data_IF_825391056033
#
_entry.id   IF_825391056033
#
_cell.length_a   1.000
_cell.length_b   1.000
_cell.length_c   1.000
_cell.angle_alpha   90.00
_cell.angle_beta   90.00
_cell.angle_gamma   90.00
#
_symmetry.space_group_name_H-M   'P 1'
#
loop_
_entity.id
_entity.type
_entity.pdbx_description
1 polymer ?
#
# COMPACT_ATOMS: atom_id res chain seq x y z
N UNK A 1 -22.08 16.76 -34.57
CA UNK A 1 -20.48 16.08 -34.33
C UNK A 1 -20.16 15.86 -36.20
N UNK A 2 -21.25 15.41 -37.26
CA UNK A 2 -20.37 14.43 -37.75
C UNK A 2 -19.27 15.38 -38.44
N UNK A 3 -19.42 16.95 -38.87
CA UNK A 3 -18.59 17.67 -39.09
C UNK A 3 -17.05 17.25 -38.63
N UNK A 4 -17.26 17.40 -36.90
CA UNK A 4 -16.15 16.71 -35.97
C UNK A 4 -15.28 15.81 -36.93
N UNK A 5 -15.93 14.85 -36.78
CA UNK A 5 -15.56 13.33 -37.13
C UNK A 5 -15.16 13.24 -38.38
N UNK A 6 -15.25 13.88 -39.25
CA UNK A 6 -14.98 14.66 -40.65
C UNK A 6 -13.67 14.84 -40.95
N UNK A 7 -13.97 16.05 -39.69
CA UNK A 7 -12.02 16.88 -39.78
C UNK A 7 -11.21 16.09 -39.23
N UNK A 8 -11.31 15.28 -38.28
CA UNK A 8 -10.59 14.41 -37.52
C UNK A 8 -10.03 13.24 -38.54
N UNK A 9 -11.09 12.78 -39.01
CA UNK A 9 -10.69 11.63 -40.07
C UNK A 9 -9.59 11.85 -41.13
N UNK A 10 -9.87 13.22 -41.98
CA UNK A 10 -8.88 13.87 -43.02
C UNK A 10 -7.53 14.41 -42.01
N UNK A 11 -7.06 14.67 -41.24
CA UNK A 11 -6.17 14.47 -40.26
C UNK A 11 -5.53 13.08 -39.84
N UNK A 12 -6.47 12.03 -39.88
CA UNK A 12 -5.35 10.57 -39.66
C UNK A 12 -4.54 10.52 -40.60
N UNK A 13 -3.66 9.63 -39.92
CA UNK A 13 -2.24 8.97 -41.00
C UNK A 13 -2.94 8.04 -41.84
N UNK A 14 -2.30 7.47 -43.23
CA UNK A 14 -2.74 6.44 -44.00
C UNK A 14 -2.95 5.05 -42.95
N UNK A 15 -4.15 4.63 -43.04
CA UNK A 15 -4.35 2.97 -43.21
C UNK A 15 -4.85 3.31 -41.46
N UNK A 16 -5.15 4.01 -40.98
CA UNK A 16 -6.24 3.87 -39.52
C UNK A 16 -7.39 3.24 -39.59
N UNK A 17 -7.77 2.58 -38.71
CA UNK A 17 -8.93 1.61 -38.68
C UNK A 17 -10.04 2.44 -37.68
N UNK A 18 -9.29 3.08 -36.60
CA UNK A 18 -10.12 3.40 -35.49
C UNK A 18 -9.49 5.09 -35.21
N UNK A 19 -10.66 5.56 -35.15
CA UNK A 19 -9.93 7.25 -34.10
C UNK A 19 -10.72 6.80 -33.09
N UNK A 20 -10.29 7.72 -32.05
CA UNK A 20 -10.37 7.93 -30.55
C UNK A 20 -9.90 9.36 -30.18
N UNK A 21 -11.08 9.97 -29.91
CA UNK A 21 -11.11 11.24 -29.62
C UNK A 21 -11.65 11.53 -28.64
N UNK A 22 -10.75 12.38 -27.66
CA UNK A 22 -11.17 12.86 -26.25
C UNK A 22 -11.30 14.48 -26.27
N UNK A 23 -11.99 15.32 -25.94
CA UNK A 23 -12.09 16.52 -25.58
C UNK A 23 -12.51 16.89 -24.19
N UNK A 24 -12.08 18.04 -23.64
CA UNK A 24 -12.04 18.46 -22.35
C UNK A 24 -12.54 19.61 -22.47
N UNK A 25 -13.36 20.53 -21.80
CA UNK A 25 -13.73 21.86 -21.76
C UNK A 25 -14.25 22.59 -20.52
N UNK A 26 -14.26 23.64 -20.62
CA UNK A 26 -14.33 24.83 -19.58
C UNK A 26 -14.70 26.19 -20.62
N UNK A 27 -15.50 26.83 -19.89
CA UNK A 27 -15.54 28.19 -20.72
C UNK A 27 -14.21 29.21 -21.04
N UNK A 28 -13.51 29.09 -20.16
CA UNK A 28 -12.21 29.37 -20.08
C UNK A 28 -10.89 28.36 -20.83
N UNK A 29 -10.77 27.18 -20.64
CA UNK A 29 -10.07 26.26 -21.07
C UNK A 29 -10.16 25.40 -21.97
N UNK A 30 -9.39 24.66 -23.23
CA UNK A 30 -10.05 23.46 -23.54
C UNK A 30 -8.92 22.67 -24.29
N UNK A 31 -9.02 21.37 -24.01
CA UNK A 31 -7.99 20.54 -24.57
C UNK A 31 -8.73 19.24 -25.77
N UNK A 32 -7.91 18.85 -26.62
CA UNK A 32 -8.01 17.71 -27.37
C UNK A 32 -6.78 16.59 -27.19
N UNK A 33 -7.38 15.77 -27.47
CA UNK A 33 -6.36 14.16 -28.03
C UNK A 33 -7.30 13.24 -29.16
N UNK A 34 -6.36 12.97 -30.20
CA UNK A 34 -7.29 12.25 -31.09
C UNK A 34 -6.06 11.24 -30.96
N UNK A 35 -6.57 9.92 -30.91
CA UNK A 35 -5.46 8.42 -31.13
C UNK A 35 -6.11 7.89 -32.46
N UNK A 36 -5.43 7.45 -33.32
CA UNK A 36 -5.15 6.21 -34.39
C UNK A 36 -5.12 5.08 -34.21
N UNK A 37 -5.48 3.66 -34.49
CA UNK A 37 -5.23 2.59 -34.29
C UNK A 37 -5.56 1.62 -35.73
N UNK A 38 -4.49 1.49 -35.99
CA UNK A 38 -4.83 0.22 -37.36
C UNK A 38 -5.82 -1.02 -36.90
N UNK A 39 -5.48 -2.16 -38.23
CA UNK A 39 -6.63 -2.97 -37.79
C UNK A 39 -6.18 -4.13 -36.83
N UNK A 40 -5.12 -4.18 -36.27
CA UNK A 40 -4.14 -4.49 -35.10
C UNK A 40 -4.36 -4.10 -33.84
N UNK A 41 -4.94 -3.00 -33.66
CA UNK A 41 -5.05 -2.10 -32.36
C UNK A 41 -3.96 -1.65 -31.99
N UNK A 42 -3.04 -1.46 -32.78
CA UNK A 42 -2.20 -1.22 -32.69
C UNK A 42 -2.04 1.47 -32.81
N UNK A 43 -1.35 1.07 -31.74
CA UNK A 43 -1.36 3.14 -31.70
C UNK A 43 -0.42 3.43 -32.93
N UNK A 44 -0.67 4.17 -34.43
CA UNK A 44 -0.33 4.40 -35.32
C UNK A 44 0.09 5.65 -35.39
N UNK A 45 -1.01 6.77 -34.74
CA UNK A 45 -0.54 8.35 -34.09
C UNK A 45 -1.37 8.76 -32.87
N UNK A 46 -0.91 9.51 -32.12
CA UNK A 46 -1.43 10.51 -31.34
C UNK A 46 -1.24 12.23 -32.07
N UNK A 47 -2.66 12.68 -31.92
CA UNK A 47 -2.24 14.18 -32.43
C UNK A 47 -3.45 15.11 -31.63
N UNK A 48 -2.60 16.10 -31.73
CA UNK A 48 -3.54 17.47 -31.29
C UNK A 48 -4.39 17.91 -31.93
N UNK A 49 -6.32 17.92 -31.89
CA UNK A 49 -7.14 18.37 -32.83
C UNK A 49 -7.05 19.68 -33.53
N UNK A 50 -7.24 19.87 -34.78
CA UNK A 50 -6.82 21.33 -35.34
C UNK A 50 -7.48 22.41 -34.54
N UNK A 51 -7.23 23.72 -35.09
CA UNK A 51 -8.23 24.56 -34.22
C UNK A 51 -9.64 25.53 -34.51
N UNK A 52 -9.78 24.90 -35.87
CA UNK A 52 -11.44 24.40 -36.33
C UNK A 52 -12.01 23.04 -35.55
N UNK A 53 -11.93 22.35 -35.00
CA UNK A 53 -11.93 21.16 -34.68
C UNK A 53 -12.50 21.92 -33.56
N UNK A 54 -11.32 22.49 -32.87
CA UNK A 54 -11.71 22.57 -31.16
C UNK A 54 -12.82 23.99 -31.34
N UNK A 55 -12.79 24.88 -32.43
CA UNK A 55 -13.73 25.37 -32.48
C UNK A 55 -15.44 25.09 -32.53
N UNK A 56 -15.46 23.89 -33.80
CA UNK A 56 -16.81 23.41 -34.11
C UNK A 56 -17.34 22.28 -32.35
N UNK A 57 -16.17 21.98 -31.52
CA UNK A 57 -16.08 21.29 -30.08
C UNK A 57 -16.83 22.03 -29.31
N UNK A 58 -16.17 23.52 -29.37
CA UNK A 58 -16.93 24.20 -28.30
C UNK A 58 -17.67 25.15 -28.08
N UNK A 59 -18.24 24.87 -29.87
CA UNK A 59 -19.78 25.26 -30.01
C UNK A 59 -20.78 24.29 -29.93
N UNK A 60 -20.01 23.13 -30.20
CA UNK A 60 -21.15 22.16 -29.20
C UNK A 60 -21.55 22.11 -28.45
N UNK A 61 -20.76 22.32 -27.35
CA UNK A 61 -20.35 22.30 -25.84
C UNK A 61 -21.89 23.30 -25.87
N UNK A 62 -21.35 24.76 -26.29
CA UNK A 62 -22.33 25.48 -25.67
C UNK A 62 -24.26 25.31 -26.53
N UNK A 63 -24.28 24.46 -27.61
CA UNK A 63 -25.04 24.28 -27.82
C UNK A 63 -25.89 23.34 -26.69
N UNK A 64 -25.07 22.16 -26.55
CA UNK A 64 -25.22 21.15 -25.47
C UNK A 64 -25.62 21.61 -23.99
N UNK A 65 -25.43 23.35 -23.43
CA UNK A 65 -25.78 23.63 -22.60
C UNK A 65 -27.35 23.91 -21.77
N UNK A 66 -28.19 23.60 -23.12
CA UNK A 66 -29.42 23.96 -23.06
C UNK A 66 -29.94 21.96 -22.65
N UNK A 67 -29.66 21.24 -22.21
CA UNK A 67 -29.81 19.61 -22.24
C UNK A 67 -29.69 19.53 -20.55
N UNK A 68 -30.33 19.10 -19.83
CA UNK A 68 -29.73 17.99 -18.44
C UNK A 68 -29.20 19.50 -17.84
N UNK A 69 -28.14 18.33 -16.96
CA UNK A 69 -27.33 19.10 -16.46
C UNK A 69 -26.10 20.06 -16.25
N UNK A 70 -26.46 20.88 -17.80
CA UNK A 70 -25.52 21.49 -18.40
C UNK A 70 -24.55 21.07 -19.44
N UNK A 71 -23.40 21.99 -19.79
CA UNK A 71 -22.76 21.52 -20.57
C UNK A 71 -21.44 20.27 -20.12
N UNK A 72 -21.72 18.99 -21.09
CA UNK A 72 -20.37 18.53 -20.43
C UNK A 72 -19.32 18.72 -20.35
N UNK A 73 -18.38 18.21 -19.59
CA UNK A 73 -17.10 18.00 -19.39
C UNK A 73 -16.34 17.37 -20.13
N UNK A 74 -16.41 16.37 -20.57
CA UNK A 74 -15.77 15.44 -21.67
C UNK A 74 -16.23 15.63 -22.45
N UNK A 75 -16.08 15.11 -23.96
CA UNK A 75 -17.04 14.89 -24.65
C UNK A 75 -15.61 13.64 -25.38
N UNK A 76 -16.64 12.68 -25.65
CA UNK A 76 -15.57 11.28 -26.23
C UNK A 76 -16.42 10.96 -27.61
N UNK A 77 -15.50 10.47 -28.45
CA UNK A 77 -15.91 10.67 -29.90
C UNK A 77 -14.91 8.89 -30.01
N UNK A 78 -15.76 7.94 -30.67
CA UNK A 78 -15.25 6.75 -31.58
C UNK A 78 -15.93 7.17 -32.94
N UNK A 79 -14.99 6.79 -33.95
CA UNK A 79 -14.96 6.82 -35.44
C UNK A 79 -14.27 5.46 -35.64
N UNK A 80 -14.91 4.61 -36.47
CA UNK A 80 -14.38 3.20 -37.22
C UNK A 80 -14.56 4.02 -38.54
N UNK A 81 -13.16 2.76 -39.54
CA UNK A 81 -12.89 2.71 -40.64
C UNK A 81 -13.91 2.54 -41.53
N UNK A 82 -15.29 1.91 -41.05
CA UNK A 82 -16.61 1.56 -41.58
C UNK A 82 -17.55 3.12 -41.85
N UNK A 83 -16.96 3.99 -41.15
CA UNK A 83 -17.56 5.30 -41.04
C UNK A 83 -18.58 5.38 -39.70
N UNK A 84 -19.03 4.61 -38.97
CA UNK A 84 -19.11 4.06 -37.44
C UNK A 84 -19.02 5.36 -36.61
N UNK A 85 -20.08 6.51 -36.27
CA UNK A 85 -19.60 7.14 -35.35
C UNK A 85 -20.52 6.83 -33.90
N UNK A 86 -19.82 7.22 -32.43
CA UNK A 86 -20.01 6.78 -31.73
C UNK A 86 -19.90 8.24 -30.75
N UNK A 87 -21.14 9.20 -30.28
CA UNK A 87 -20.21 10.37 -29.18
C UNK A 87 -20.93 9.85 -27.71
N UNK A 88 -19.67 10.17 -27.01
CA UNK A 88 -20.26 10.20 -25.15
C UNK A 88 -19.99 11.47 -24.64
N UNK A 89 -20.72 11.84 -23.63
CA UNK A 89 -20.32 12.84 -22.57
C UNK A 89 -20.41 12.33 -21.52
N UNK A 90 -19.11 12.69 -20.90
CA UNK A 90 -18.95 12.81 -19.63
C UNK A 90 -19.25 13.85 -18.44
N UNK A 91 -19.59 13.57 -17.57
CA UNK A 91 -20.27 14.90 -16.42
C UNK A 91 -19.27 14.44 -15.27
N UNK A 92 -18.13 14.09 -15.35
CA UNK A 92 -17.38 13.76 -14.37
C UNK A 92 -17.48 12.76 -13.35
N UNK A 93 -18.44 11.57 -13.44
CA UNK A 93 -18.56 10.37 -12.99
C UNK A 93 -17.26 10.08 -12.39
N UNK A 94 -16.64 10.11 -13.13
CA UNK A 94 -14.95 9.91 -12.43
C UNK A 94 -13.92 10.92 -12.76
N UNK A 95 -12.98 11.27 -11.63
CA UNK A 95 -11.27 12.16 -11.92
C UNK A 95 -11.18 12.13 -13.46
N UNK A 96 -11.02 12.95 -14.00
CA UNK A 96 -10.26 13.35 -15.09
C UNK A 96 -9.11 12.62 -14.54
N UNK A 97 -8.31 12.14 -16.28
CA UNK A 97 -6.69 12.29 -16.06
C UNK A 97 -6.05 13.46 -15.80
N UNK A 98 -5.25 14.07 -15.59
CA UNK A 98 -3.87 15.05 -15.45
C UNK A 98 -4.15 15.62 -16.70
N UNK A 99 -3.67 15.28 -17.60
CA UNK A 99 -3.75 15.43 -19.04
C UNK A 99 -4.97 16.27 -19.64
N UNK A 100 -6.05 16.17 -18.70
CA UNK A 100 -7.68 16.55 -19.22
C UNK A 100 -8.41 17.28 -17.74
N UNK A 101 -7.44 17.38 -16.64
CA UNK A 101 -8.38 18.29 -15.51
C UNK A 101 -7.63 19.67 -15.78
N UNK A 102 -8.32 20.59 -15.63
CA UNK A 102 -7.82 21.92 -15.27
C UNK A 102 -7.57 22.16 -14.42
N UNK A 103 -6.78 23.85 -14.29
CA UNK A 103 -6.95 24.28 -12.52
C UNK A 103 -8.34 24.43 -11.93
N UNK A 104 -8.32 24.58 -11.22
CA UNK A 104 -9.52 24.92 -10.39
C UNK A 104 -10.21 25.86 -10.68
N UNK A 105 -9.48 27.54 -10.93
CA UNK A 105 -10.48 28.57 -11.44
C UNK A 105 -11.10 28.45 -12.60
N UNK A 106 -10.90 27.75 -14.03
CA UNK A 106 -11.32 27.14 -14.75
C UNK A 106 -12.74 26.59 -14.85
N UNK A 107 -13.36 25.67 -13.74
CA UNK A 107 -13.83 24.97 -13.16
C UNK A 107 -14.76 25.96 -12.53
N UNK A 108 -14.40 26.94 -11.31
CA UNK A 108 -15.08 28.05 -10.83
C UNK A 108 -15.55 29.07 -12.00
N UNK A 109 -14.84 29.64 -12.73
CA UNK A 109 -15.86 30.52 -14.39
C UNK A 109 -16.56 29.39 -15.03
N UNK A 110 -16.65 28.09 -15.33
CA UNK A 110 -17.55 27.44 -15.84
C UNK A 110 -18.63 27.45 -15.37
N UNK A 111 -18.46 27.23 -13.82
CA UNK A 111 -19.76 26.80 -12.75
C UNK A 111 -20.60 28.72 -12.45
N UNK A 112 -19.92 29.99 -13.02
CA UNK A 112 -20.40 30.53 -13.28
C UNK A 112 -21.25 31.47 -14.38
N UNK A 113 -20.78 30.86 -15.40
CA UNK A 113 -21.21 30.74 -16.46
C UNK A 113 -22.68 29.71 -16.53
N UNK A 114 -22.71 28.41 -15.98
CA UNK A 114 -23.12 26.97 -15.84
C UNK A 114 -23.49 26.88 -14.68
N UNK A 115 -24.45 27.28 -14.13
CA UNK A 115 -24.80 26.80 -12.94
C UNK A 115 -25.13 25.14 -12.45
N UNK A 116 -24.45 24.65 -11.28
CA UNK A 116 -25.05 23.61 -10.77
C UNK A 116 -25.35 23.38 -9.61
N UNK A 117 -26.70 22.71 -9.59
CA UNK A 117 -26.95 22.20 -7.73
C UNK A 117 -25.82 21.46 -7.23
N UNK A 118 -25.31 20.19 -7.64
CA UNK A 118 -24.54 19.31 -7.49
C UNK A 118 -23.27 18.85 -8.21
N UNK A 119 -22.10 18.74 -7.68
CA UNK A 119 -21.12 18.37 -8.30
C UNK A 119 -20.73 16.63 -7.87
N UNK A 120 -20.26 16.22 -8.31
CA UNK A 120 -19.28 14.97 -8.19
C UNK A 120 -18.42 15.26 -6.92
N UNK A 121 -18.19 14.78 -5.99
CA UNK A 121 -17.07 14.80 -4.67
C UNK A 121 -16.28 15.09 -5.05
N UNK A 122 -15.42 14.51 -6.01
CA UNK A 122 -13.96 15.03 -6.52
C UNK A 122 -13.77 16.57 -7.24
N UNK A 123 -14.52 16.64 -7.74
CA UNK A 123 -14.87 18.03 -8.71
C UNK A 123 -15.52 18.68 -7.44
N UNK A 124 -16.09 18.88 -6.55
CA UNK A 124 -16.61 19.34 -5.72
C UNK A 124 -15.11 19.70 -4.92
N UNK A 125 -14.15 18.96 -4.54
CA UNK A 125 -13.01 18.78 -3.54
C UNK A 125 -12.28 19.49 -4.16
N UNK A 126 -12.18 19.11 -5.54
CA UNK A 126 -10.69 19.75 -6.68
C UNK A 126 -11.04 21.29 -6.55
N UNK A 127 -12.03 21.79 -6.84
CA UNK A 127 -12.91 23.42 -7.06
C UNK A 127 -12.88 24.27 -5.67
N UNK A 128 -13.27 23.37 -4.40
CA UNK A 128 -13.92 23.97 -3.10
C UNK A 128 -12.64 23.71 -1.98
N UNK A 129 -11.61 22.48 -2.35
CA UNK A 129 -11.00 22.41 -1.31
C UNK A 129 -10.09 22.83 -0.39
N UNK A 130 -9.10 24.50 -1.51
CA UNK A 130 -8.56 25.60 -0.82
C UNK A 130 -7.46 25.10 0.37
N UNK A 131 -7.55 23.89 0.20
CA UNK A 131 -5.89 23.70 1.08
C UNK A 131 -6.66 23.18 2.79
N UNK A 132 -8.25 22.92 2.97
CA UNK A 132 -8.58 23.07 4.29
C UNK A 132 -8.41 21.35 4.43
N UNK A 133 -8.25 20.39 4.05
CA UNK A 133 -7.02 18.94 4.78
C UNK A 133 -5.83 19.06 4.43
N UNK A 134 -5.00 19.91 4.08
CA UNK A 134 -3.49 19.89 4.01
C UNK A 134 -3.22 20.04 5.75
N UNK A 135 -1.98 19.55 6.20
CA UNK A 135 -1.17 19.86 7.12
C UNK A 135 0.23 19.66 7.21
N UNK A 136 0.81 20.75 6.67
CA UNK A 136 1.96 21.16 6.45
C UNK A 136 2.79 20.68 7.93
N UNK A 137 4.21 20.12 8.07
CA UNK A 137 4.76 20.55 9.26
C UNK A 137 4.92 21.72 9.94
N UNK A 138 4.69 22.79 9.42
CA UNK A 138 4.62 23.88 10.41
C UNK A 138 3.46 24.56 11.06
N UNK A 139 1.83 23.51 10.00
CA UNK A 139 0.49 23.68 10.37
C UNK A 139 0.83 22.74 11.64
N UNK A 140 1.04 21.68 11.48
CA UNK A 140 1.08 20.79 12.53
C UNK A 140 2.04 21.14 13.80
N UNK A 141 2.85 21.52 13.86
CA UNK A 141 3.79 22.06 14.98
C UNK A 141 3.13 23.39 15.67
N UNK A 142 2.24 23.92 15.18
CA UNK A 142 1.43 25.01 15.54
C UNK A 142 0.52 24.32 16.25
N UNK A 143 -0.07 23.34 16.01
CA UNK A 143 -1.14 22.79 16.60
C UNK A 143 -0.92 21.63 17.58
N UNK A 144 0.42 21.13 17.76
CA UNK A 144 1.09 20.08 18.74
C UNK A 144 1.07 20.95 20.21
N UNK A 145 1.05 21.71 20.46
CA UNK A 145 0.57 22.73 21.31
C UNK A 145 -1.01 22.19 22.69
N UNK A 146 -1.68 21.75 21.62
CA UNK A 146 -3.00 21.15 21.92
C UNK A 146 -2.80 19.70 22.10
N UNK A 147 -2.13 18.75 21.49
CA UNK A 147 -1.92 17.66 21.76
C UNK A 147 -2.02 16.55 22.90
N UNK A 148 -3.42 15.88 22.85
CA UNK A 148 -4.04 14.88 23.85
C UNK A 148 -5.40 16.23 23.95
N UNK A 149 -5.61 17.21 23.99
CA UNK A 149 -7.25 17.57 23.85
C UNK A 149 -7.97 17.25 22.57
N UNK A 150 -9.21 16.52 22.55
CA UNK A 150 -10.43 16.11 21.94
C UNK A 150 -9.38 14.47 21.19
N UNK A 151 -8.61 14.09 21.93
CA UNK A 151 -8.21 13.05 21.04
C UNK A 151 -9.00 11.71 21.59
N UNK A 152 -9.60 10.98 20.45
CA UNK A 152 -10.27 9.81 21.12
C UNK A 152 -9.47 8.67 20.52
N UNK A 153 -9.14 7.56 22.00
CA UNK A 153 -8.43 6.38 21.21
C UNK A 153 -9.50 5.78 20.56
N UNK A 154 -9.56 4.83 19.79
CA UNK A 154 -9.93 3.85 18.90
C UNK A 154 -11.21 2.60 19.47
N UNK A 155 -10.75 2.68 20.88
CA UNK A 155 -11.61 1.52 21.48
C UNK A 155 -10.60 0.41 21.19
N UNK A 156 -10.07 0.02 20.70
CA UNK A 156 -9.44 -1.01 20.15
C UNK A 156 -10.48 -1.67 19.28
N UNK A 157 -10.89 -0.80 18.57
CA UNK A 157 -11.45 -0.79 16.80
C UNK A 157 -10.61 -1.60 15.85
N UNK A 158 -9.31 -1.17 16.01
CA UNK A 158 -8.37 -1.41 14.86
C UNK A 158 -7.58 -2.37 15.63
N UNK A 159 -7.41 -3.48 14.85
CA UNK A 159 -5.95 -4.40 15.36
C UNK A 159 -4.81 -3.56 15.74
N UNK A 160 -4.20 -3.97 16.79
CA UNK A 160 -2.57 -3.43 16.98
C UNK A 160 -1.62 -2.86 16.00
N UNK A 161 -0.76 -2.26 16.25
CA UNK A 161 -0.06 -1.98 14.67
C UNK A 161 0.58 -3.05 14.18
N UNK A 162 1.61 -3.89 14.94
CA UNK A 162 2.28 -4.92 14.48
C UNK A 162 1.37 -6.18 13.95
N UNK A 163 0.05 -6.49 14.22
CA UNK A 163 -0.87 -7.63 14.29
C UNK A 163 -0.95 -7.22 12.87
N UNK A 164 -1.52 -5.64 12.74
CA UNK A 164 -2.42 -4.76 11.41
C UNK A 164 -1.53 -4.99 10.31
N UNK A 165 -0.13 -4.34 10.76
CA UNK A 165 1.34 -4.59 9.47
C UNK A 165 1.57 -6.27 8.81
N UNK A 166 1.38 -6.85 9.48
CA UNK A 166 1.64 -8.37 9.58
C UNK A 166 0.33 -9.45 8.56
N UNK A 167 -1.10 -8.75 9.22
CA UNK A 167 -2.21 -8.84 7.79
C UNK A 167 -1.82 -8.56 6.41
N UNK A 168 -1.33 -7.35 6.37
CA UNK A 168 -1.49 -6.61 5.12
C UNK A 168 -0.10 -7.38 4.49
N UNK A 169 0.63 -7.53 5.29
CA UNK A 169 1.62 -8.51 4.75
C UNK A 169 1.55 -9.56 3.65
N UNK A 170 0.52 -10.38 4.75
CA UNK A 170 -0.07 -11.43 4.01
C UNK A 170 -1.34 -11.41 3.06
N UNK A 171 -1.50 -10.57 3.11
CA UNK A 171 -2.51 -10.06 1.87
C UNK A 171 -1.86 -9.56 0.69
N UNK A 172 -0.79 -8.66 0.59
CA UNK A 172 0.01 -7.98 -0.45
C UNK A 172 0.51 -9.31 -0.64
N UNK A 173 1.22 -10.35 -0.11
CA UNK A 173 2.10 -11.73 -0.89
C UNK A 173 0.73 -12.11 -1.27
N UNK A 174 -0.16 -12.55 -1.11
CA UNK A 174 -1.53 -13.21 -1.43
C UNK A 174 -1.79 -12.84 -2.96
N UNK A 175 -2.22 -11.56 -3.14
CA UNK A 175 -2.68 -10.77 -4.43
C UNK A 175 -1.57 -10.53 -5.30
N UNK A 176 -0.41 -10.61 -4.86
CA UNK A 176 0.75 -10.73 -5.69
C UNK A 176 0.77 -12.35 -6.47
N UNK A 177 0.99 -13.15 -5.13
CA UNK A 177 1.04 -14.49 -5.75
C UNK A 177 0.18 -15.27 -6.84
N UNK A 178 -1.48 -14.73 -6.50
CA UNK A 178 -2.23 -14.78 -7.38
C UNK A 178 -1.80 -13.51 -8.79
N UNK A 179 -0.60 -13.24 -8.75
CA UNK A 179 -0.69 -11.91 -10.30
C UNK A 179 -1.69 -11.17 -10.49
N UNK A 180 -2.31 -10.60 -9.54
CA UNK A 180 -3.11 -9.54 -9.78
C UNK A 180 -2.93 -8.05 -10.01
N UNK A 181 -3.09 -7.41 -10.37
CA UNK A 181 -3.11 -6.03 -10.70
C UNK A 181 -3.49 -4.89 -9.49
N UNK A 182 -4.42 -5.61 -8.60
CA UNK A 182 -5.22 -5.16 -7.67
C UNK A 182 -4.69 -5.13 -6.42
N UNK A 183 -4.97 -4.51 -5.63
CA UNK A 183 -5.39 -5.12 -3.93
C UNK A 183 -4.01 -4.39 -2.83
N UNK A 184 -3.83 -4.74 -1.69
CA UNK A 184 -3.02 -4.41 -1.23
C UNK A 184 -1.22 -4.78 -1.62
N UNK A 185 -0.41 -3.53 -1.26
CA UNK A 185 0.99 -3.64 -1.96
C UNK A 185 1.50 -2.99 -0.80
N UNK A 186 3.01 -3.54 -0.65
CA UNK A 186 4.27 -2.71 0.74
C UNK A 186 4.97 -2.05 -0.23
N UNK A 187 5.31 -1.22 -0.02
CA UNK A 187 6.57 0.10 -0.26
C UNK A 187 7.57 -0.10 0.75
N UNK A 188 9.14 0.16 1.17
CA UNK A 188 9.80 0.69 2.10
C UNK A 188 8.66 1.91 2.89
N UNK A 189 9.18 1.22 4.14
CA UNK A 189 7.65 2.02 5.49
C UNK A 189 6.47 2.50 5.09
N UNK A 190 6.04 2.13 3.88
CA UNK A 190 4.47 2.22 3.25
C UNK A 190 3.74 1.28 2.92
N UNK A 191 2.43 1.41 3.02
CA UNK A 191 1.30 0.41 2.39
C UNK A 191 0.36 0.73 2.15
N UNK A 192 -0.19 0.01 0.91
CA UNK A 192 -0.64 1.02 0.22
C UNK A 192 -2.15 -0.01 -0.05
N UNK A 193 -3.46 0.76 -0.13
CA UNK A 193 -4.16 -0.04 -0.59
C UNK A 193 -5.44 1.00 -1.29
N UNK A 194 -5.69 0.32 -2.09
CA UNK A 194 -6.57 0.93 -3.29
C UNK A 194 -7.71 -0.24 -3.78
N UNK A 195 -8.91 0.02 -3.31
CA UNK A 195 -10.31 -0.79 -3.96
C UNK A 195 -10.82 -0.67 -5.17
N UNK A 196 -11.34 -1.32 -5.64
CA UNK A 196 -11.91 -1.33 -6.83
C UNK A 196 -12.74 0.16 -6.77
N UNK A 197 -13.71 0.32 -5.85
CA UNK A 197 -14.48 1.56 -6.48
C UNK A 197 -13.63 2.51 -5.42
N UNK A 198 -12.57 2.88 -5.64
CA UNK A 198 -11.46 3.73 -5.43
C UNK A 198 -11.41 4.50 -3.97
N UNK A 199 -11.84 3.58 -3.14
CA UNK A 199 -12.10 3.76 -1.67
C UNK A 199 -10.56 3.41 -1.59
N UNK A 200 -9.34 3.92 -0.64
CA UNK A 200 -8.62 3.19 -0.01
C UNK A 200 -7.81 4.12 1.27
N UNK A 201 -6.45 3.89 1.07
CA UNK A 201 -5.73 4.09 2.42
C UNK A 201 -4.26 3.91 2.18
N UNK A 202 -3.40 4.75 3.27
CA UNK A 202 -1.77 4.35 3.11
C UNK A 202 -1.83 4.23 4.80
N UNK A 203 -0.86 3.05 4.74
CA UNK A 203 -0.39 3.20 6.27
C UNK A 203 0.90 3.81 6.24
N UNK A 204 1.56 4.54 6.87
CA UNK A 204 2.49 4.89 7.42
C UNK A 204 3.66 4.37 8.23
N UNK A 205 4.66 3.53 8.63
CA UNK A 205 5.49 3.05 9.35
C UNK A 205 6.82 4.46 10.28
N UNK A 206 6.90 5.06 10.89
CA UNK A 206 7.77 5.90 11.47
C UNK A 206 8.70 5.48 12.49
N UNK A 207 9.94 6.20 12.47
CA UNK A 207 10.77 5.48 13.89
C UNK A 207 10.31 6.08 14.99
N UNK A 208 10.33 5.05 16.45
CA UNK A 208 10.31 4.98 17.30
C UNK A 208 8.81 4.63 17.71
N UNK A 209 8.33 3.49 16.39
CA UNK A 209 7.38 2.23 16.66
C UNK A 209 5.80 3.25 16.87
N UNK A 210 5.85 4.26 16.20
CA UNK A 210 4.63 5.56 15.68
C UNK A 210 4.39 4.82 13.79
N UNK A 211 3.14 5.50 13.53
CA UNK A 211 2.32 4.40 12.48
C UNK A 211 0.97 5.87 12.37
N UNK A 212 0.96 6.51 11.01
CA UNK A 212 -0.55 7.08 10.66
C UNK A 212 -0.83 5.94 9.48
N UNK A 213 -2.53 6.18 10.01
CA UNK A 213 -3.00 5.32 9.35
C UNK A 213 -4.36 6.33 8.52
N UNK A 214 -4.32 6.24 7.27
CA UNK A 214 -5.28 7.40 6.44
C UNK A 214 -5.72 7.17 5.37
N UNK A 215 -6.58 7.33 5.18
CA UNK A 215 -7.19 7.38 3.61
C UNK A 215 -8.90 8.05 3.44
N UNK A 216 -9.25 8.12 2.30
CA UNK A 216 -10.62 8.40 2.25
C UNK A 216 -11.91 7.69 0.86
N UNK A 217 -13.14 6.80 1.86
CA UNK A 217 -14.00 6.80 0.88
C UNK A 217 -14.12 7.60 -0.43
N UNK A 218 -14.84 6.90 -1.50
CA UNK A 218 -15.66 7.24 -2.70
C UNK A 218 -16.76 7.66 -2.17
N UNK A 219 -17.21 8.93 -2.65
CA UNK A 219 -18.07 9.39 -2.36
C UNK A 219 -18.68 9.83 -1.62
N UNK A 220 -17.84 10.23 -0.34
CA UNK A 220 -18.01 10.32 0.66
C UNK A 220 -19.28 11.47 1.22
N UNK A 221 -20.45 10.87 1.82
CA UNK A 221 -21.62 11.49 2.38
C UNK A 221 -20.85 13.34 3.11
N UNK A 222 -20.10 13.11 3.96
CA UNK A 222 -19.86 14.27 4.49
C UNK A 222 -18.84 15.26 3.94
N UNK A 223 -18.21 14.49 2.59
CA UNK A 223 -17.27 15.25 2.08
C UNK A 223 -18.10 16.01 1.05
N UNK A 224 -19.47 15.40 0.48
CA UNK A 224 -20.57 15.79 -0.38
C UNK A 224 -21.41 17.16 0.52
N UNK A 225 -21.69 16.43 1.93
CA UNK A 225 -22.16 17.68 2.58
C UNK A 225 -20.92 19.38 2.48
N UNK A 226 -19.78 18.90 3.04
CA UNK A 226 -18.86 20.09 3.23
C UNK A 226 -18.32 20.72 1.63
N UNK A 227 -17.91 20.03 1.01
CA UNK A 227 -18.14 20.70 -0.86
C UNK A 227 -19.50 21.48 -1.17
N UNK A 228 -20.60 20.67 -1.49
CA UNK A 228 -21.59 20.94 -2.09
C UNK A 228 -22.58 21.64 -1.27
N UNK A 229 -22.51 21.33 0.06
CA UNK A 229 -23.58 22.18 0.72
C UNK A 229 -22.86 23.18 1.95
N UNK A 230 -21.95 23.16 1.97
CA UNK A 230 -20.93 24.55 2.37
C UNK A 230 -21.23 23.77 3.73
N UNK A 231 -21.10 22.65 4.29
CA UNK A 231 -21.38 22.01 6.21
C UNK A 231 -19.64 22.19 6.58
N UNK A 232 -19.52 21.75 7.46
CA UNK A 232 -17.94 21.85 8.02
C UNK A 232 -17.30 20.58 7.55
N UNK A 233 -15.98 20.66 7.54
CA UNK A 233 -15.41 19.92 7.49
C UNK A 233 -14.82 18.88 9.07
N UNK A 234 -15.03 17.39 8.54
CA UNK A 234 -14.87 16.49 10.27
C UNK A 234 -13.01 17.29 10.15
N UNK A 235 -13.02 17.50 11.87
CA UNK A 235 -11.63 17.59 11.99
C UNK A 235 -10.90 16.65 12.48
N UNK A 236 -10.38 15.54 11.24
CA UNK A 236 -9.72 14.29 11.48
C UNK A 236 -8.13 14.55 12.01
N UNK A 237 -7.35 15.93 11.65
CA UNK A 237 -6.25 15.96 13.21
C UNK A 237 -6.57 16.93 13.91
N UNK A 238 -7.15 16.48 14.85
CA UNK A 238 -7.82 17.11 16.39
C UNK A 238 -7.39 16.18 17.46
N UNK A 239 -6.16 17.06 17.81
CA UNK A 239 -5.48 16.48 18.70
C UNK A 239 -4.35 15.92 18.45
N UNK A 240 -4.19 15.64 16.84
CA UNK A 240 -2.45 14.66 16.63
C UNK A 240 -1.34 15.67 17.30
N UNK A 241 -0.54 14.65 17.13
CA UNK A 241 0.89 15.18 17.34
C UNK A 241 1.61 15.56 16.25
N UNK A 242 2.47 16.60 16.63
CA UNK A 242 3.22 17.38 14.79
C UNK A 242 3.93 16.68 13.82
N UNK A 243 3.98 15.41 14.29
CA UNK A 243 4.39 14.49 13.28
C UNK A 243 3.34 13.84 12.43
N UNK A 244 2.02 13.72 12.75
CA UNK A 244 0.72 13.35 11.87
C UNK A 244 1.00 14.60 10.71
N UNK A 245 1.98 15.12 9.54
CA UNK A 245 1.50 15.74 8.85
C UNK A 245 1.47 15.78 7.33
N UNK A 246 1.68 16.20 6.57
CA UNK A 246 1.31 15.98 4.74
C UNK A 246 2.37 14.55 4.72
N UNK A 247 3.66 14.85 4.52
CA UNK A 247 4.29 13.77 4.17
C UNK A 247 3.99 12.48 4.31
N UNK A 248 3.40 12.28 5.52
CA UNK A 248 3.32 10.87 6.00
C UNK A 248 1.04 10.35 6.28
N UNK A 249 0.90 10.85 5.51
CA UNK A 249 -0.63 11.20 5.21
C UNK A 249 -1.16 10.82 3.66
N UNK A 250 -1.94 10.02 3.38
CA UNK A 250 -2.74 9.41 2.41
C UNK A 250 -2.77 10.71 1.51
N UNK A 251 -2.01 10.73 0.15
CA UNK A 251 -2.47 12.03 -1.22
C UNK A 251 -3.52 12.43 -1.13
N UNK A 252 -4.70 11.70 -0.77
CA UNK A 252 -6.24 12.26 -0.80
C UNK A 252 -6.51 13.87 0.21
N UNK A 253 -5.20 13.65 1.23
CA UNK A 253 -5.25 15.10 1.53
C UNK A 253 -4.95 16.42 1.33
N UNK A 254 -4.07 15.98 0.11
CA UNK A 254 -3.77 17.06 -1.05
C UNK A 254 -5.09 17.70 -2.04
N UNK A 255 -6.06 16.43 -2.14
CA UNK A 255 -7.02 16.42 -2.97
C UNK A 255 -8.03 16.79 -2.53
N UNK A 256 -8.29 17.62 -1.00
CA UNK A 256 -9.41 17.35 -0.25
C UNK A 256 -10.24 16.24 -0.16
N UNK A 257 -9.68 14.58 -0.16
CA UNK A 257 -10.64 13.37 -0.42
C UNK A 257 -10.50 12.68 1.38
N UNK A 258 -9.77 13.19 1.88
CA UNK A 258 -9.64 12.43 3.13
C UNK A 258 -10.79 12.31 4.12
N UNK A 259 -10.97 11.17 4.18
CA UNK A 259 -12.24 10.48 5.26
C UNK A 259 -12.07 10.69 6.72
N UNK A 260 -10.35 10.08 6.90
CA UNK A 260 -10.39 9.39 7.95
C UNK A 260 -9.07 9.46 8.40
N UNK A 261 -7.95 9.64 9.46
CA UNK A 261 -6.89 9.34 10.07
C UNK A 261 -6.74 9.19 11.35
N UNK A 262 -6.06 8.02 11.25
CA UNK A 262 -5.72 7.47 12.66
C UNK A 262 -3.91 7.21 12.79
N UNK A 263 -3.53 7.54 14.32
CA UNK A 263 -2.42 7.64 14.35
C UNK A 263 -2.14 6.40 15.40
N UNK A 264 -0.77 5.69 15.50
CA UNK A 264 -0.60 4.87 16.53
C UNK A 264 0.43 6.08 17.16
N UNK A 265 0.47 5.48 18.44
CA UNK A 265 1.56 5.98 19.56
C UNK A 265 1.30 5.21 20.84
N UNK A 266 2.53 4.81 21.47
CA UNK A 266 2.39 4.24 22.77
C UNK A 266 1.67 2.95 22.61
N UNK A 267 1.77 2.10 21.87
CA UNK A 267 0.89 1.19 21.74
C UNK A 267 -0.46 1.31 21.61
N UNK A 268 -1.24 2.28 21.17
CA UNK A 268 -2.28 2.50 20.78
C UNK A 268 -3.32 3.41 19.51
N UNK A 269 -4.26 3.15 18.89
CA UNK A 269 -4.51 3.99 18.06
C UNK A 269 -5.39 4.98 18.83
N UNK A 270 -5.09 6.20 18.26
CA UNK A 270 -5.75 7.80 18.34
C UNK A 270 -6.31 8.02 17.13
N UNK A 271 -7.18 9.00 17.23
CA UNK A 271 -8.21 9.93 15.98
C UNK A 271 -8.49 11.18 16.76
N UNK A 272 -8.86 11.98 15.71
CA UNK A 272 -9.46 13.12 15.98
C UNK A 272 -11.41 12.97 15.47
N UNK A 273 -11.81 13.31 14.39
CA UNK A 273 -13.25 13.45 14.37
C UNK A 273 -13.12 12.11 13.08
N UNK A 274 -12.42 11.49 13.14
CA UNK A 274 -12.76 10.36 12.15
C UNK A 274 -13.57 9.20 12.53
N UNK A 275 -14.36 8.70 11.52
CA UNK A 275 -15.38 7.81 11.90
C UNK A 275 -14.86 6.61 12.42
N UNK A 276 -15.53 5.61 13.22
CA UNK A 276 -15.30 4.05 13.10
C UNK A 276 -14.67 3.42 12.29
N UNK A 277 -13.78 3.07 12.42
CA UNK A 277 -13.27 1.67 11.62
C UNK A 277 -13.82 0.74 10.45
N UNK A 278 -15.02 0.15 11.35
CA UNK A 278 -16.43 -0.32 10.37
C UNK A 278 -16.79 0.39 9.24
N UNK A 279 -17.20 2.01 9.16
CA UNK A 279 -17.33 2.93 8.84
C UNK A 279 -16.33 2.85 7.78
N UNK A 280 -15.42 2.68 7.57
CA UNK A 280 -14.60 2.96 6.62
C UNK A 280 -13.58 1.22 6.04
N UNK A 281 -14.31 0.67 6.20
CA UNK A 281 -14.34 -0.83 5.50
C UNK A 281 -14.04 -0.65 4.50
N UNK A 282 -14.85 -0.28 3.46
CA UNK A 282 -14.44 -0.56 2.03
C UNK A 282 -13.17 0.46 1.19
N UNK A 283 -12.70 1.05 2.80
CA UNK A 283 -11.45 1.72 1.92
C UNK A 283 -9.81 0.62 2.41
N UNK A 284 -10.41 -0.31 3.63
CA UNK A 284 -9.48 -1.10 4.16
C UNK A 284 -9.09 -2.44 3.64
N UNK A 285 -8.17 -2.91 3.58
CA UNK A 285 -7.65 -4.45 2.50
C UNK A 285 -8.95 -5.60 3.68
N UNK A 286 -9.40 -4.83 4.82
CA UNK A 286 -10.29 -6.69 5.07
C UNK A 286 -9.38 -7.02 6.41
N UNK A 287 -8.63 -6.34 7.30
CA UNK A 287 -7.54 -6.60 8.49
C UNK A 287 -7.92 -7.40 9.72
N UNK A 288 -9.49 -7.11 9.83
CA UNK A 288 -9.97 -7.13 10.96
C UNK A 288 -9.66 -8.55 12.15
N UNK A 289 -9.80 -9.35 11.58
CA UNK A 289 -9.66 -11.05 12.42
C UNK A 289 -8.93 -11.60 11.45
N UNK A 290 -8.20 -12.99 11.71
CA UNK A 290 -7.78 -13.75 10.81
C UNK A 290 -8.51 -14.43 10.02
N UNK A 291 -9.97 -14.68 10.34
CA UNK A 291 -10.92 -15.39 9.59
C UNK A 291 -10.92 -14.61 8.20
N UNK A 292 -11.01 -12.75 8.58
CA UNK A 292 -11.23 -12.44 7.41
C UNK A 292 -10.29 -12.22 6.57
N UNK A 293 -8.75 -12.16 6.98
CA UNK A 293 -7.84 -12.34 5.91
C UNK A 293 -7.60 -13.99 5.23
N UNK A 294 -8.33 -15.12 6.07
CA UNK A 294 -8.06 -16.17 5.88
C UNK A 294 -9.00 -16.39 4.52
N UNK A 295 -9.70 -16.09 5.12
CA UNK A 295 -11.17 -15.77 3.79
C UNK A 295 -10.88 -15.31 2.16
N UNK A 296 -9.91 -14.11 2.64
CA UNK A 296 -9.83 -13.48 0.80
C UNK A 296 -8.23 -14.10 0.57
N UNK A 297 -7.52 -14.26 1.44
CA UNK A 297 -6.66 -15.51 1.04
C UNK A 297 -6.89 -16.50 0.19
N UNK A 298 -7.59 -17.46 0.84
CA UNK A 298 -8.34 -18.63 0.57
C UNK A 298 -8.95 -18.35 -1.14
N UNK A 299 -10.12 -17.46 -1.09
CA UNK A 299 -10.81 -16.64 -2.27
C UNK A 299 -9.28 -16.36 -3.45
N UNK A 300 -8.50 -16.28 -3.09
CA UNK A 300 -7.27 -16.44 -4.47
C UNK A 300 -6.70 -16.90 -4.93
N UNK A 301 -7.20 -18.39 -4.08
CA UNK A 301 -6.47 -19.94 -4.55
C UNK A 301 -7.33 -20.39 -5.41
N UNK A 302 -8.43 -19.90 -6.29
CA UNK A 302 -9.72 -20.81 -6.95
C UNK A 302 -10.77 -21.59 -6.41
N UNK A 303 -11.53 -22.08 -7.47
CA UNK A 303 -12.60 -22.15 -6.88
C UNK A 303 -12.76 -23.48 -5.78
N UNK A 304 -12.06 -24.32 -5.81
CA UNK A 304 -11.87 -25.67 -5.08
C UNK A 304 -10.63 -25.33 -4.18
N UNK A 305 -10.09 -24.69 -2.88
CA UNK A 305 -9.11 -25.09 -1.91
C UNK A 305 -9.42 -26.04 -1.16
N UNK A 306 -8.02 -27.10 -1.26
CA UNK A 306 -8.00 -28.07 -0.41
C UNK A 306 -7.89 -28.14 1.09
N UNK A 307 -8.02 -28.88 1.88
CA UNK A 307 -8.17 -28.60 3.56
C UNK A 307 -7.10 -28.36 3.84
N UNK A 308 -6.02 -28.98 3.22
CA UNK A 308 -4.32 -28.57 3.56
C UNK A 308 -3.80 -27.10 3.25
N UNK A 309 -4.51 -26.38 2.11
CA UNK A 309 -4.10 -24.96 1.59
C UNK A 309 -5.07 -24.12 2.44
N UNK A 310 -6.39 -24.67 3.05
CA UNK A 310 -7.08 -23.57 3.94
C UNK A 310 -6.25 -23.64 5.54
N UNK A 311 -5.68 -24.69 6.00
CA UNK A 311 -5.18 -25.25 7.10
C UNK A 311 -3.77 -24.06 6.48
N UNK A 312 -2.86 -24.56 5.53
CA UNK A 312 -1.73 -23.37 5.45
C UNK A 312 -1.81 -22.28 5.53
N UNK A 313 -3.23 -21.57 4.98
CA UNK A 313 -3.32 -20.34 4.91
C UNK A 313 -3.72 -19.51 6.41
N UNK A 314 -4.28 -20.20 7.72
CA UNK A 314 -4.16 -20.28 8.93
C UNK A 314 -2.77 -19.89 9.33
N UNK A 315 -1.75 -21.21 9.38
CA UNK A 315 -0.51 -21.11 9.79
C UNK A 315 0.51 -20.29 8.96
N UNK A 316 0.29 -19.83 8.05
CA UNK A 316 0.55 -18.31 7.27
C UNK A 316 0.41 -17.23 7.83
N UNK A 317 -0.63 -16.84 8.66
CA UNK A 317 -1.39 -15.75 9.38
C UNK A 317 -0.09 -16.00 10.24
N UNK A 318 -0.99 -17.45 10.95
CA UNK A 318 -0.20 -16.95 12.63
C UNK A 318 1.58 -16.81 12.60
N UNK A 319 1.89 -17.14 11.71
CA UNK A 319 3.33 -17.14 11.58
C UNK A 319 3.65 -15.95 11.29
N UNK A 320 3.21 -15.23 9.96
CA UNK A 320 3.38 -13.86 10.24
C UNK A 320 3.22 -12.67 11.19
N UNK A 321 1.95 -12.94 11.89
CA UNK A 321 1.41 -12.08 13.53
C UNK A 321 2.84 -12.27 14.00
N UNK A 322 3.64 -13.17 14.00
CA UNK A 322 4.77 -13.68 15.28
C UNK A 322 6.30 -13.26 14.22
N UNK A 323 6.68 -12.58 13.06
CA UNK A 323 7.48 -12.24 12.01
C UNK A 323 8.13 -13.87 12.11
N UNK A 324 7.69 -15.09 11.74
CA UNK A 324 8.66 -16.34 11.73
C UNK A 324 8.09 -16.79 10.07
N UNK A 325 7.14 -15.86 9.32
CA UNK A 325 7.39 -16.18 7.90
C UNK A 325 8.23 -17.01 7.24
N UNK A 326 8.00 -18.34 6.61
CA UNK A 326 9.39 -19.36 5.87
C UNK A 326 8.66 -19.30 4.52
N UNK A 327 9.67 -19.23 3.49
CA UNK A 327 9.14 -19.54 2.31
C UNK A 327 8.22 -20.50 2.13
N UNK A 328 8.51 -21.89 3.11
CA UNK A 328 8.06 -23.18 2.80
C UNK A 328 6.06 -22.85 3.01
N UNK A 329 6.44 -22.02 4.33
CA UNK A 329 4.70 -21.51 4.27
C UNK A 329 3.75 -21.20 3.29
N UNK A 330 4.58 -20.57 2.21
CA UNK A 330 3.79 -19.95 0.92
C UNK A 330 3.93 -21.09 0.32
N UNK A 331 4.84 -21.99 -0.10
CA UNK A 331 5.08 -23.23 -0.91
C UNK A 331 3.67 -24.31 -0.53
N UNK A 332 3.08 -23.79 0.88
CA UNK A 332 2.55 -24.87 1.06
C UNK A 332 0.86 -24.38 1.11
N UNK A 333 0.78 -22.74 0.64
CA UNK A 333 -0.64 -22.48 0.46
C UNK A 333 -0.75 -22.71 -0.98
N UNK A 334 0.05 -22.30 -1.90
CA UNK A 334 -0.09 -21.84 -3.26
C UNK A 334 0.49 -22.77 -4.34
N UNK A 335 1.23 -23.97 -3.77
CA UNK A 335 1.19 -25.23 -4.17
C UNK A 335 2.60 -24.66 -4.89
N UNK A 336 3.89 -25.77 -5.52
CA UNK A 336 4.65 -26.15 -5.93
C UNK A 336 3.88 -25.17 -7.80
N UNK A 337 3.13 -25.45 -8.21
CA UNK A 337 2.84 -25.58 -9.99
C UNK A 337 3.01 -23.95 -10.34
N UNK A 338 3.49 -23.99 -11.01
CA UNK A 338 3.43 -22.26 -11.30
C UNK A 338 2.82 -21.33 -11.77
N UNK A 339 1.58 -21.83 -11.30
CA UNK A 339 0.29 -20.38 -11.70
C UNK A 339 0.76 -19.84 -10.68
N UNK A 340 1.17 -19.79 -9.55
CA UNK A 340 1.55 -18.67 -8.66
C UNK A 340 2.85 -18.15 -8.98
N UNK A 341 2.80 -16.73 -8.62
CA UNK A 341 4.58 -16.08 -8.44
C UNK A 341 4.79 -15.77 -6.74
N UNK A 342 5.69 -16.82 -6.45
CA UNK A 342 5.70 -17.03 -5.06
C UNK A 342 7.01 -16.03 -4.67
N UNK A 343 7.82 -15.62 -5.67
CA UNK A 343 8.79 -14.77 -5.57
C UNK A 343 9.22 -13.53 -5.62
N UNK A 344 7.83 -12.46 -6.29
CA UNK A 344 7.78 -11.52 -5.68
C UNK A 344 6.57 -11.83 -4.25
N UNK A 345 5.75 -12.91 -3.90
CA UNK A 345 4.84 -12.72 -3.16
C UNK A 345 5.75 -12.80 -1.71
N UNK A 346 6.92 -13.98 -1.68
CA UNK A 346 7.62 -13.72 -0.36
C UNK A 346 8.85 -12.41 -0.44
N UNK A 347 8.60 -11.78 -1.66
CA UNK A 347 9.61 -10.59 -1.37
C UNK A 347 8.52 -9.27 -0.73
N UNK A 348 7.42 -9.39 -0.92
CA UNK A 348 6.12 -8.57 0.24
C UNK A 348 6.29 -9.05 1.68
N UNK A 349 6.49 -10.05 1.80
CA UNK A 349 6.80 -10.67 3.26
C UNK A 349 7.88 -9.92 4.05
N UNK A 350 8.95 -10.13 3.43
CA UNK A 350 10.07 -9.35 3.35
C UNK A 350 9.93 -8.41 3.78
N UNK A 351 9.58 -7.08 2.64
CA UNK A 351 9.16 -5.97 2.91
C UNK A 351 8.55 -5.85 4.26
N UNK A 352 7.42 -6.35 4.54
CA UNK A 352 6.19 -6.48 5.62
C UNK A 352 7.46 -6.70 6.55
N UNK A 353 8.34 -7.22 6.45
CA UNK A 353 9.48 -7.47 7.96
C UNK A 353 8.36 -8.87 8.50
N UNK A 354 7.85 -9.62 8.28
CA UNK A 354 7.51 -10.31 9.04
C UNK A 354 8.02 -11.93 8.47
N UNK A 355 9.10 -12.03 7.77
CA UNK A 355 9.71 -12.70 7.48
C UNK A 355 11.23 -13.51 8.63
N UNK A 356 11.07 -14.90 9.08
CA UNK A 356 12.22 -15.22 9.65
C UNK A 356 13.08 -14.91 9.13
N UNK A 357 14.45 -14.57 9.73
CA UNK A 357 15.51 -14.09 9.02
C UNK A 357 15.96 -15.28 8.64
N UNK A 358 17.28 -15.15 7.20
CA UNK A 358 17.70 -16.24 6.66
C UNK A 358 18.45 -16.81 7.67
N UNK A 359 18.36 -18.37 7.81
CA UNK A 359 19.09 -18.99 8.18
C UNK A 359 20.65 -19.23 8.05
N UNK A 360 22.09 -18.34 9.06
CA UNK A 360 23.31 -18.37 8.71
C UNK A 360 23.62 -20.09 8.35
N UNK A 361 24.78 -20.13 7.19
CA UNK A 361 24.80 -21.13 7.27
C UNK A 361 26.48 -21.82 8.08
N UNK A 362 26.04 -23.31 8.74
CA UNK A 362 26.65 -23.78 9.76
C UNK A 362 28.39 -23.46 9.70
N UNK A 363 28.91 -22.96 8.56
CA UNK A 363 30.24 -22.19 8.44
C UNK A 363 30.44 -21.22 8.68
N UNK A 364 29.48 -20.47 8.29
CA UNK A 364 29.32 -18.60 8.89
C UNK A 364 29.38 -18.63 10.35
N UNK A 365 28.89 -19.47 10.73
CA UNK A 365 28.76 -19.48 12.38
C UNK A 365 29.92 -20.30 13.28
N UNK A 366 30.43 -21.13 12.11
CA UNK A 366 32.03 -21.66 12.85
C UNK A 366 33.21 -20.50 12.62
N UNK A 367 33.09 -19.85 11.55
CA UNK A 367 33.93 -18.63 11.36
C UNK A 367 33.68 -17.38 11.87
N UNK A 368 32.52 -17.45 12.23
CA UNK A 368 32.47 -16.17 13.21
C UNK A 368 32.94 -16.15 15.02
N UNK A 369 32.84 -17.42 15.50
CA UNK A 369 33.51 -18.11 16.62
C UNK A 369 34.68 -18.11 16.31
N UNK A 370 35.47 -18.51 15.29
CA UNK A 370 36.88 -18.69 15.29
C UNK A 370 37.35 -17.30 14.98
N UNK A 371 36.88 -16.29 14.71
CA UNK A 371 37.01 -14.78 14.12
C UNK A 371 37.05 -14.02 15.54
N UNK A 372 35.96 -14.63 16.55
CA UNK A 372 36.13 -14.02 18.01
C UNK A 372 36.70 -14.76 18.95
N UNK A 373 37.48 -16.08 18.52
CA UNK A 373 38.05 -16.95 19.43
C UNK A 373 39.68 -15.59 19.00
N UNK A 374 39.94 -15.82 18.15
CA UNK A 374 40.84 -14.44 17.53
C UNK A 374 41.89 -13.54 18.02
N UNK A 375 40.64 -12.65 17.62
CA UNK A 375 40.31 -11.38 18.19
C UNK A 375 40.81 -11.15 19.44
N UNK A 376 40.14 -11.94 20.62
CA UNK A 376 40.24 -11.55 21.83
C UNK A 376 41.36 -12.55 22.21
N UNK A 377 42.25 -12.58 21.75
CA UNK A 377 43.47 -13.44 22.43
C UNK A 377 43.24 -14.63 23.08
N UNK A 378 42.04 -15.69 22.66
CA UNK A 378 41.68 -16.63 24.34
C UNK A 378 42.57 -17.32 23.86
N UNK A 379 43.39 -17.85 25.02
CA UNK A 379 43.78 -19.58 24.65
C UNK A 379 43.24 -20.72 24.16
N UNK A 380 43.71 -20.77 23.22
CA UNK A 380 43.26 -21.94 22.19
C UNK A 380 43.87 -23.53 22.33
N UNK A 381 44.71 -23.45 23.10
CA UNK A 381 45.31 -24.38 23.18
C UNK A 381 44.65 -25.84 23.88
N UNK A 382 43.38 -25.72 24.82
CA UNK A 382 42.28 -26.21 24.94
C UNK A 382 41.03 -26.47 23.79
N UNK A 383 41.08 -25.42 23.02
CA UNK A 383 40.22 -25.01 22.19
C UNK A 383 40.27 -24.64 20.55
N UNK A 384 41.01 -25.75 19.91
CA UNK A 384 41.56 -25.29 18.77
C UNK A 384 40.54 -25.17 17.62
N UNK A 385 40.47 -23.78 16.70
CA UNK A 385 39.39 -23.48 15.64
C UNK A 385 39.29 -24.62 14.58
N UNK A 386 40.27 -25.85 14.45
CA UNK A 386 39.93 -26.64 13.35
C UNK A 386 38.97 -27.50 13.88
N UNK A 387 39.18 -28.00 15.33
CA UNK A 387 37.89 -28.77 15.99
C UNK A 387 36.26 -28.46 16.08
N UNK A 388 35.89 -26.89 15.77
CA UNK A 388 34.89 -26.33 16.01
C UNK A 388 33.63 -27.32 15.53
N UNK A 389 32.45 -27.61 15.41
CA UNK A 389 31.79 -28.62 15.30
C UNK A 389 30.19 -27.17 15.65
N UNK A 390 29.37 -27.16 14.73
CA UNK A 390 27.83 -26.27 15.06
C UNK A 390 26.86 -27.09 14.34
N UNK A 391 26.08 -27.45 15.63
CA UNK A 391 24.91 -28.30 15.76
C UNK A 391 23.95 -26.89 15.57
N UNK A 392 22.75 -27.59 14.67
CA UNK A 392 21.66 -26.72 14.62
C UNK A 392 20.89 -26.38 15.72
N UNK A 393 20.50 -25.16 16.10
CA UNK A 393 19.11 -24.92 17.24
C UNK A 393 18.29 -24.49 16.09
N UNK A 394 17.34 -24.01 16.86
CA UNK A 394 15.99 -23.36 16.37
C UNK A 394 16.29 -22.04 15.52
N UNK A 395 16.80 -21.12 16.43
CA UNK A 395 17.21 -19.81 16.21
C UNK A 395 18.89 -19.28 15.69
N UNK A 396 19.76 -20.63 15.25
CA UNK A 396 20.61 -20.29 14.74
C UNK A 396 21.55 -21.53 14.98
N UNK A 397 22.69 -21.51 15.72
CA UNK A 397 23.93 -22.92 15.71
C UNK A 397 24.60 -22.28 16.87
N UNK A 398 24.63 -23.56 17.87
CA UNK A 398 25.27 -24.09 19.21
C UNK A 398 26.82 -24.34 18.69
N UNK A 399 28.11 -23.94 18.68
CA UNK A 399 29.34 -24.14 18.05
C UNK A 399 30.06 -24.44 19.22
N UNK A 400 30.62 -25.35 19.43
CA UNK A 400 31.77 -25.85 20.18
C UNK A 400 32.93 -26.97 19.94
N UNK A 401 34.12 -27.07 20.89
CA UNK A 401 34.91 -27.93 20.27
C UNK A 401 34.03 -29.57 21.39
N UNK A 402 33.79 -30.83 20.14
CA UNK A 402 33.50 -31.94 21.02
C UNK A 402 34.65 -32.56 22.00
N UNK A 403 33.62 -33.19 22.66
CA UNK A 403 34.59 -34.32 23.95
C UNK A 403 35.14 -35.41 23.52
N UNK A 404 35.91 -36.55 23.76
CA UNK A 404 36.01 -37.47 23.45
C UNK A 404 35.66 -38.65 24.77
N UNK A 405 34.63 -39.52 23.88
CA UNK A 405 34.53 -40.41 24.95
C UNK A 405 35.21 -41.22 26.32
N UNK A 406 34.47 -40.64 27.28
CA UNK A 406 34.95 -40.65 28.63
C UNK A 406 35.85 -39.53 29.47
N UNK A 407 35.70 -38.01 28.89
CA UNK A 407 36.50 -37.03 29.19
C UNK A 407 35.33 -36.22 29.80
N UNK A 408 35.95 -35.77 31.11
CA UNK A 408 35.03 -34.80 32.07
C UNK A 408 34.85 -33.09 31.52
N UNK A 409 34.14 -32.48 30.98
CA UNK A 409 34.47 -31.48 29.88
C UNK A 409 33.42 -30.30 30.95
N UNK A 410 34.17 -30.00 32.50
CA UNK A 410 34.17 -28.84 32.53
C UNK A 410 34.68 -27.28 32.55
N UNK A 411 33.74 -26.17 32.13
CA UNK A 411 34.46 -25.28 32.15
C UNK A 411 34.51 -24.25 30.92
N UNK A 412 34.44 -25.62 29.83
CA UNK A 412 34.69 -25.38 28.74
C UNK A 412 33.67 -24.05 27.64
N UNK A 413 33.48 -23.19 27.03
CA UNK A 413 32.97 -22.38 26.23
C UNK A 413 32.06 -22.96 25.39
N UNK A 414 31.00 -22.49 25.41
CA UNK A 414 29.78 -22.96 24.49
C UNK A 414 29.23 -21.65 24.07
N UNK A 415 29.52 -21.80 21.71
CA UNK A 415 29.15 -20.43 21.74
C UNK A 415 27.66 -20.94 20.43
N UNK A 416 26.80 -19.28 20.90
CA UNK A 416 25.30 -19.90 20.38
C UNK A 416 25.49 -18.52 19.74
N UNK A 417 25.29 -18.79 18.08
CA UNK A 417 24.93 -17.39 16.78
C UNK A 417 23.96 -18.06 16.40
N UNK A 418 22.97 -16.78 16.36
CA UNK A 418 21.77 -16.35 16.03
C UNK A 418 21.79 -16.65 14.91
N UNK A 419 20.40 -16.96 13.72
CA UNK A 419 20.71 -16.26 12.36
C UNK A 419 20.52 -14.71 11.79
N UNK A 420 20.52 -14.10 12.83
CA UNK A 420 20.58 -12.74 12.70
C UNK A 420 22.01 -12.02 12.83
N UNK A 421 23.00 -13.57 13.01
CA UNK A 421 24.60 -12.83 13.43
C UNK A 421 24.75 -12.81 14.51
N UNK A 422 23.94 -12.41 15.37
CA UNK A 422 24.31 -12.56 17.29
C UNK A 422 25.14 -13.78 17.56
N UNK A 423 26.17 -13.11 18.22
CA UNK A 423 27.20 -14.21 19.16
C UNK A 423 26.74 -13.96 20.59
N UNK A 424 26.78 -14.92 21.21
CA UNK A 424 26.51 -15.08 22.33
C UNK A 424 27.88 -16.51 22.95
N UNK A 425 27.88 -15.97 24.46
CA UNK A 425 28.94 -17.14 25.13
C UNK A 425 28.43 -17.87 26.32
N UNK A 426 28.59 -19.11 26.79
CA UNK A 426 28.06 -19.76 27.32
C UNK A 426 29.29 -20.81 27.70
N UNK A 427 28.73 -21.49 29.44
CA UNK A 427 29.43 -22.19 29.78
C UNK A 427 29.33 -23.82 29.68
N UNK A 428 30.14 -24.86 29.39
CA UNK A 428 29.15 -26.39 29.68
C UNK A 428 29.00 -26.43 31.02
N UNK A 429 29.36 -25.87 31.90
CA UNK A 429 28.31 -26.36 33.40
C UNK A 429 26.56 -25.35 33.25
N UNK A 430 26.31 -24.61 32.11
CA UNK A 430 24.91 -24.54 32.00
C UNK A 430 24.27 -25.62 30.35
N UNK A 431 23.23 -25.95 31.05
CA UNK A 431 22.94 -27.01 30.63
C UNK A 431 21.98 -26.30 29.03
N UNK A 432 22.17 -26.65 27.58
CA UNK A 432 21.57 -26.22 26.89
C UNK A 432 20.04 -25.37 26.86
N UNK A 433 19.42 -26.76 27.61
CA UNK A 433 18.18 -26.59 27.62
C UNK A 433 17.45 -25.62 28.97
N UNK A 434 18.63 -24.94 29.05
CA UNK A 434 18.20 -23.61 30.09
C UNK A 434 18.23 -22.28 29.15
N UNK A 435 19.65 -22.62 28.99
CA UNK A 435 19.81 -21.14 28.32
C UNK A 435 19.29 -21.20 26.76
N UNK A 436 18.93 -22.34 25.78
CA UNK A 436 18.35 -21.87 24.74
C UNK A 436 16.89 -21.22 24.87
N UNK A 437 16.10 -21.52 25.70
CA UNK A 437 14.66 -20.21 25.60
C UNK A 437 15.23 -19.04 25.68
N UNK A 438 16.05 -18.24 26.42
CA UNK A 438 16.24 -17.20 26.64
C UNK A 438 17.09 -16.70 25.74
N UNK A 439 17.88 -17.41 24.59
CA UNK A 439 18.45 -17.02 23.86
C UNK A 439 17.88 -16.55 22.67
N UNK A 440 16.59 -17.62 22.41
CA UNK A 440 15.40 -17.44 21.45
C UNK A 440 14.71 -16.35 21.82
N UNK A 441 14.33 -16.14 23.30
CA UNK A 441 14.04 -14.75 23.34
C UNK A 441 13.98 -13.38 22.70
N UNK A 442 15.54 -13.61 23.00
CA UNK A 442 16.52 -12.28 22.72
C UNK A 442 16.49 -11.83 21.12
N UNK A 443 16.67 -13.17 20.37
CA UNK A 443 16.35 -13.17 19.39
C UNK A 443 14.91 -12.73 18.57
N UNK A 444 14.28 -13.32 19.06
CA UNK A 444 12.99 -12.80 19.30
C UNK A 444 12.74 -11.24 18.90
N UNK A 445 13.07 -10.99 19.87
CA UNK A 445 13.23 -9.46 20.25
C UNK A 445 13.93 -8.54 19.14
N UNK A 446 15.06 -8.44 19.53
CA UNK A 446 15.57 -8.15 17.77
C UNK A 446 15.18 -8.11 17.01
N UNK A 447 14.67 -8.96 16.22
CA UNK A 447 14.03 -9.36 15.11
C UNK A 447 12.79 -8.50 15.05
N UNK A 448 11.96 -8.20 16.28
CA UNK A 448 10.99 -7.43 16.39
C UNK A 448 11.07 -5.77 16.49
N UNK A 449 12.23 -5.57 16.76
CA UNK A 449 12.67 -4.12 16.97
C UNK A 449 13.05 -3.19 15.88
N UNK A 450 13.40 -4.34 14.55
CA UNK A 450 14.18 -3.79 12.95
C UNK A 450 12.73 -3.71 12.70
N UNK A 451 11.10 -3.85 12.86
CA UNK A 451 9.86 -3.99 12.18
C UNK A 451 9.65 -2.50 13.05
#
# INVERSE_FOLDING_TARGET
>A
MHQVARKLAADGPAGWQRLDAVFAATVVASTGTALYTDENQQLVARTTPSPEVMTLVRDHRRLSSGFGDGPWWRLLLTLTGEGRIEVDYDFGTEPFPDDQLFAPEAYRADLEAYPREKLPVWLAAHVRHAGRQLRPPEVAAAAAGEAGIGTAADGGLLPPLPVMTARWAVLSAAFVAARSQWGPRLMPAMRWFEGAKRSGCSLYTLPGGRAVLSGGRWDAPELDAAYNRGETLPELYRGAPFWVADPVLNHRANRGLLTFCYWWDHGRWYRGDSPDPGDCAEALPGLWTTDTVARIVTGLLGEQPTERQRTGVGTLIAAAEVGEVTRDALVEVFGTAGSFDLENAFYQLLLGGVTAPEPIAATDAVDRVARHLTDRGADTAAYRVDDLRADRISAGWMVYVPVDPGEIAIGRAIFYVADDGVLERSSSSVAPSQYLPDFERRFRERNRALT
#
